data_IF_172687387529
#
_entry.id   IF_172687387529
#
_cell.length_a   1.000
_cell.length_b   1.000
_cell.length_c   1.000
_cell.angle_alpha   90.00
_cell.angle_beta   90.00
_cell.angle_gamma   90.00
#
_symmetry.space_group_name_H-M   'P 1'
#
loop_
_entity.id
_entity.type
_entity.pdbx_description
1 polymer ?
#
# COMPACT_ATOMS: atom_id res chain seq x y z
N UNK A 1 -10.44 -1.43 -22.56
CA UNK A 1 -9.35 -1.64 -21.57
C UNK A 1 -9.64 -2.38 -20.12
N UNK A 2 -11.09 -1.96 -19.89
CA UNK A 2 -11.86 -2.88 -18.84
C UNK A 2 -11.64 -4.00 -18.58
N UNK A 3 -11.39 -4.65 -19.79
CA UNK A 3 -11.36 -6.31 -19.40
C UNK A 3 -9.24 -6.30 -19.14
N UNK A 4 -8.77 -5.73 -19.48
CA UNK A 4 -7.28 -5.92 -19.73
C UNK A 4 -6.93 -5.20 -18.29
N UNK A 5 -7.38 -4.12 -17.82
CA UNK A 5 -7.34 -3.85 -16.19
C UNK A 5 -7.74 -5.09 -15.59
N UNK A 6 -9.03 -5.57 -15.31
CA UNK A 6 -9.62 -6.58 -14.33
C UNK A 6 -8.58 -7.90 -15.01
N UNK A 7 -7.57 -8.11 -15.96
CA UNK A 7 -6.75 -9.49 -15.72
C UNK A 7 -5.67 -9.02 -15.11
N UNK A 8 -5.27 -7.65 -15.69
CA UNK A 8 -3.52 -7.22 -14.70
C UNK A 8 -3.85 -7.04 -12.86
N UNK A 9 -4.89 -6.57 -12.77
CA UNK A 9 -5.40 -6.70 -11.30
C UNK A 9 -5.38 -7.93 -10.81
N UNK A 10 -5.92 -8.75 -11.63
CA UNK A 10 -5.52 -10.33 -11.02
C UNK A 10 -4.26 -11.05 -11.10
N UNK A 11 -3.29 -10.39 -11.51
CA UNK A 11 -1.71 -10.65 -11.69
C UNK A 11 -0.92 -9.87 -10.55
N UNK A 12 -0.78 -8.77 -10.96
CA UNK A 12 0.05 -7.75 -10.23
C UNK A 12 0.57 -7.75 -9.10
N UNK A 13 -0.69 -8.61 -7.62
CA UNK A 13 -0.14 -8.52 -6.28
C UNK A 13 0.67 -9.91 -6.25
N UNK A 14 0.53 -10.73 -7.28
CA UNK A 14 1.38 -11.94 -7.08
C UNK A 14 2.62 -11.68 -7.60
N UNK A 15 2.83 -10.68 -8.95
CA UNK A 15 4.05 -10.90 -9.48
C UNK A 15 5.01 -9.80 -8.19
N UNK A 16 3.89 -8.42 -8.08
CA UNK A 16 4.74 -7.82 -6.55
C UNK A 16 5.06 -8.94 -5.62
N UNK A 17 4.73 -9.75 -5.20
CA UNK A 17 4.92 -10.49 -3.91
C UNK A 17 5.99 -11.46 -4.79
N UNK A 18 5.87 -12.12 -5.78
CA UNK A 18 7.30 -13.19 -6.08
C UNK A 18 8.43 -12.29 -6.04
N UNK A 19 8.35 -11.01 -6.83
CA UNK A 19 9.75 -10.47 -6.83
C UNK A 19 10.29 -10.25 -5.41
N UNK A 20 9.62 -9.73 -4.32
CA UNK A 20 9.79 -10.16 -3.45
C UNK A 20 10.08 -11.13 -2.14
N UNK A 21 10.39 -12.40 -3.06
CA UNK A 21 10.13 -13.80 -2.25
C UNK A 21 8.87 -13.64 -1.10
N UNK A 22 7.73 -13.31 -1.65
CA UNK A 22 6.64 -12.96 -0.54
C UNK A 22 5.56 -13.76 -1.27
N UNK A 23 4.67 -14.36 -0.81
CA UNK A 23 3.41 -14.69 -1.11
C UNK A 23 1.78 -13.89 -0.80
N UNK A 24 0.92 -13.84 -1.48
CA UNK A 24 0.13 -13.04 -0.81
C UNK A 24 -0.90 -13.97 -0.08
N UNK A 25 -1.24 -13.30 0.77
CA UNK A 25 -2.34 -14.44 1.97
C UNK A 25 -3.49 -14.16 1.16
N UNK A 26 -4.29 -15.69 1.12
CA UNK A 26 -5.47 -15.90 0.62
C UNK A 26 -6.20 -15.16 1.57
N UNK A 27 -7.73 -14.32 0.96
CA UNK A 27 -8.78 -14.07 1.63
C UNK A 27 -8.73 -12.32 1.89
N UNK A 28 -7.55 -11.57 2.00
CA UNK A 28 -7.23 -10.40 2.51
C UNK A 28 -7.22 -9.23 1.31
N UNK A 29 -8.34 -9.52 0.56
CA UNK A 29 -9.24 -8.56 -0.45
C UNK A 29 -10.12 -7.63 -0.08
N UNK A 30 -9.72 -6.61 0.27
CA UNK A 30 -10.39 -5.26 0.73
C UNK A 30 -9.67 -4.84 1.76
N UNK A 31 -11.03 -3.85 2.46
CA UNK A 31 -10.77 -3.19 3.79
C UNK A 31 -10.21 -3.59 4.52
N UNK A 32 -8.80 -3.77 4.98
CA UNK A 32 -7.97 -4.56 6.13
C UNK A 32 -7.00 -3.86 6.92
N UNK A 33 -7.01 -4.56 8.04
CA UNK A 33 -6.30 -3.83 9.30
C UNK A 33 -4.92 -3.73 8.83
N UNK A 34 -3.76 -2.73 8.88
CA UNK A 34 -2.21 -2.87 8.97
C UNK A 34 -2.05 -3.69 10.31
N UNK A 35 -2.70 -3.92 11.97
CA UNK A 35 -2.58 -4.60 12.60
C UNK A 35 -1.85 -5.69 12.71
N UNK A 36 -1.86 -6.19 11.43
CA UNK A 36 -1.12 -8.17 10.69
C UNK A 36 0.35 -7.29 10.82
N UNK A 37 0.58 -6.07 10.92
CA UNK A 37 2.00 -6.16 10.80
C UNK A 37 2.55 -5.55 11.82
N UNK A 38 2.07 -5.14 13.05
CA UNK A 38 2.27 -5.14 14.05
C UNK A 38 2.63 -5.92 15.36
N UNK A 39 3.27 -5.68 16.31
CA UNK A 39 3.43 -6.79 17.06
C UNK A 39 1.91 -6.89 18.10
N UNK A 40 1.62 -8.17 18.39
CA UNK A 40 0.50 -8.43 18.94
C UNK A 40 0.79 -7.85 20.69
N UNK A 41 -0.68 -6.85 20.74
CA UNK A 41 -0.89 -6.15 22.09
C UNK A 41 -0.04 -4.44 21.91
N UNK A 42 0.72 -4.05 20.83
CA UNK A 42 1.17 -3.01 20.30
C UNK A 42 0.19 -2.17 20.02
N UNK A 43 0.30 -0.88 20.57
CA UNK A 43 -0.06 0.28 19.55
C UNK A 43 -1.47 0.16 19.43
N UNK A 44 -2.25 -1.08 20.93
CA UNK A 44 -4.05 -0.98 20.18
C UNK A 44 -4.71 0.27 20.01
N UNK A 45 -4.63 1.15 21.07
CA UNK A 45 -5.43 2.39 21.19
C UNK A 45 -5.06 3.27 19.61
N UNK A 46 -3.88 3.27 19.22
CA UNK A 46 -3.62 3.99 18.17
C UNK A 46 -4.23 3.20 16.78
N UNK A 47 -4.18 1.60 16.79
CA UNK A 47 -4.90 0.82 15.62
C UNK A 47 -6.08 0.83 15.72
N UNK A 48 -6.93 1.02 16.74
CA UNK A 48 -8.23 0.79 17.13
C UNK A 48 -8.59 2.41 16.58
N UNK A 49 -8.12 3.31 16.48
CA UNK A 49 -8.27 4.84 16.45
C UNK A 49 -8.32 5.10 14.76
N UNK A 50 -7.07 4.43 14.32
CA UNK A 50 -7.09 4.27 13.00
C UNK A 50 -8.31 3.39 12.13
N UNK A 51 -9.01 1.82 12.63
CA UNK A 51 -9.59 1.58 12.38
C UNK A 51 -10.66 1.97 12.72
N UNK A 52 -11.30 2.84 13.41
CA UNK A 52 -12.61 3.16 13.59
C UNK A 52 -13.07 5.12 12.83
N UNK A 53 -11.90 4.98 12.12
CA UNK A 53 -11.71 6.59 10.77
C UNK A 53 -12.02 5.68 9.71
N UNK A 54 -12.80 5.63 9.52
CA UNK A 54 -13.75 5.28 8.13
C UNK A 54 -13.22 5.73 6.56
N UNK A 55 -13.46 7.21 6.64
CA UNK A 55 -12.65 8.29 5.82
C UNK A 55 -11.28 8.19 5.39
N UNK A 56 -10.05 7.81 6.78
CA UNK A 56 -9.04 7.36 6.85
C UNK A 56 -8.66 6.46 6.13
N UNK A 57 -8.97 5.30 6.29
CA UNK A 57 -9.50 3.91 5.66
C UNK A 57 -9.45 3.86 4.44
N UNK A 58 -10.33 4.48 3.90
CA UNK A 58 -10.88 4.28 2.24
C UNK A 58 -9.60 5.42 1.49
N UNK A 59 -8.82 5.99 2.55
CA UNK A 59 -8.08 7.40 1.89
C UNK A 59 -6.48 6.54 1.72
N UNK A 60 -6.39 5.56 2.44
CA UNK A 60 -4.92 5.13 2.89
C UNK A 60 -4.85 3.46 2.94
N UNK A 61 -5.99 2.92 2.81
CA UNK A 61 -5.84 1.01 2.91
C UNK A 61 -6.90 0.74 2.06
N UNK A 62 -7.42 1.20 0.66
CA UNK A 62 -7.96 0.56 0.00
C UNK A 62 -6.88 -0.22 -1.25
N UNK A 63 -7.71 -1.18 -1.59
CA UNK A 63 -7.34 -2.31 -1.78
C UNK A 63 -5.93 -3.42 -1.59
N UNK A 64 -5.80 -3.09 -0.16
CA UNK A 64 -4.81 -3.61 0.67
C UNK A 64 -4.96 -5.01 0.31
N UNK A 65 -3.28 -5.78 0.08
CA UNK A 65 -3.07 -7.15 0.17
C UNK A 65 -1.58 -7.22 0.81
N UNK A 66 -1.89 -8.35 1.76
CA UNK A 66 -1.03 -8.82 2.83
C UNK A 66 0.08 -9.78 2.49
N UNK A 67 1.08 -9.67 2.42
CA UNK A 67 2.02 -10.39 2.03
C UNK A 67 2.94 -11.26 2.97
N UNK A 68 3.64 -12.46 3.56
CA UNK A 68 4.20 -13.28 3.76
C UNK A 68 5.41 -13.94 3.58
N UNK A 69 6.34 -14.52 4.05
CA UNK A 69 7.32 -15.12 3.96
C UNK A 69 7.57 -16.78 3.57
N UNK A 70 6.35 -17.25 4.22
CA UNK A 70 5.80 -18.26 4.18
C UNK A 70 4.06 -18.91 4.43
N UNK A 71 4.01 -19.83 4.19
CA UNK A 71 2.22 -19.94 4.34
C UNK A 71 1.22 -20.03 5.67
N UNK A 72 2.86 -20.33 6.64
CA UNK A 72 2.34 -20.57 7.83
C UNK A 72 2.35 -19.26 8.57
N UNK A 73 3.51 -17.85 8.31
CA UNK A 73 4.21 -17.02 8.54
C UNK A 73 3.27 -15.43 8.53
N UNK A 74 3.89 -14.48 9.75
CA UNK A 74 3.17 -13.43 10.17
C UNK A 74 2.94 -12.68 9.10
N UNK A 75 2.37 -11.60 8.60
CA UNK A 75 2.42 -10.96 7.69
C UNK A 75 3.78 -10.05 7.62
N UNK A 76 4.78 -10.02 6.84
CA UNK A 76 5.45 -9.02 6.24
C UNK A 76 5.71 -7.65 6.27
N UNK A 77 4.83 -7.81 4.81
CA UNK A 77 4.65 -6.48 4.49
C UNK A 77 2.67 -6.42 4.11
N UNK A 78 2.47 -5.23 4.03
CA UNK A 78 1.24 -4.83 3.20
C UNK A 78 1.49 -3.92 2.22
N UNK A 79 0.83 -3.88 1.21
CA UNK A 79 0.56 -2.80 0.05
C UNK A 79 -0.78 -2.59 -0.13
N UNK A 80 -1.28 -1.38 0.33
CA UNK A 80 -2.24 -0.53 -0.47
C UNK A 80 -2.02 -0.15 -1.58
N UNK A 81 -3.18 0.68 -2.17
CA UNK A 81 -3.69 1.03 -3.25
C UNK A 81 -4.73 1.90 -3.80
N UNK A 82 -4.89 3.08 -2.42
CA UNK A 82 -6.07 3.84 -2.95
C UNK A 82 -6.03 5.14 -4.35
N UNK A 83 -6.85 5.07 -4.12
CA UNK A 83 -7.56 5.93 -5.61
C UNK A 83 -6.83 7.55 -5.09
N UNK A 84 -5.56 8.38 -6.13
CA UNK A 84 -4.97 9.65 -5.73
C UNK A 84 -6.18 10.50 -5.10
N UNK A 85 -6.71 10.86 -6.43
CA UNK A 85 -8.02 12.00 -5.53
C UNK A 85 -8.52 11.69 -4.19
N UNK A 86 -9.05 10.46 -3.94
CA UNK A 86 -9.51 9.92 -2.54
C UNK A 86 -8.65 10.61 -1.39
N UNK A 87 -7.04 10.20 -2.03
CA UNK A 87 -6.14 10.33 -0.50
C UNK A 87 -6.07 11.81 -0.57
N UNK A 88 -5.73 12.48 -1.62
CA UNK A 88 -5.40 13.98 -1.56
C UNK A 88 -7.13 14.92 -0.99
N UNK A 89 -7.91 14.27 -1.74
CA UNK A 89 -9.36 14.80 -0.96
C UNK A 89 -9.42 14.39 0.24
N UNK A 90 -9.17 13.79 1.15
CA UNK A 90 -8.78 13.74 2.63
C UNK A 90 -7.78 14.67 3.11
N UNK A 91 -6.73 14.68 2.58
CA UNK A 91 -5.37 15.26 3.42
C UNK A 91 -5.29 16.63 2.82
N UNK A 92 -5.93 16.81 1.73
CA UNK A 92 -5.92 18.23 1.04
C UNK A 92 -4.80 18.75 0.58
N UNK A 93 -3.46 18.44 0.48
CA UNK A 93 -2.33 17.88 -0.63
C UNK A 93 -1.40 16.40 -0.42
N UNK A 94 -0.83 16.21 -1.10
CA UNK A 94 0.30 15.06 -1.43
C UNK A 94 1.11 15.22 -0.19
N UNK A 95 1.82 16.15 0.46
CA UNK A 95 2.76 16.92 1.21
C UNK A 95 1.82 16.09 2.45
N UNK A 96 0.83 16.89 2.98
CA UNK A 96 0.31 16.26 3.81
C UNK A 96 -0.07 14.95 3.86
N UNK A 97 -0.58 14.36 2.97
CA UNK A 97 -0.58 12.94 2.61
C UNK A 97 0.65 11.99 3.53
N UNK A 98 1.60 12.41 2.65
CA UNK A 98 3.14 11.86 2.68
C UNK A 98 3.56 12.12 4.32
N UNK A 99 3.50 13.54 5.29
CA UNK A 99 3.57 13.57 6.43
C UNK A 99 3.17 12.73 7.25
N UNK A 100 1.49 12.65 6.80
CA UNK A 100 0.81 11.91 7.80
C UNK A 100 0.82 10.45 7.76
N UNK A 101 1.20 9.75 6.39
CA UNK A 101 1.31 8.40 6.06
C UNK A 101 2.41 8.28 6.98
N UNK A 102 4.09 8.60 6.87
CA UNK A 102 5.21 8.57 7.83
C UNK A 102 5.01 8.95 9.00
N UNK A 103 4.00 9.72 9.65
CA UNK A 103 3.97 9.56 11.10
C UNK A 103 3.22 8.45 11.39
N UNK A 104 2.40 7.95 11.28
CA UNK A 104 1.70 6.92 11.08
C UNK A 104 2.53 5.92 10.70
N UNK A 105 3.49 5.37 9.94
CA UNK A 105 4.10 4.37 9.99
C UNK A 105 5.48 4.31 11.09
N UNK A 106 5.90 5.43 11.66
CA UNK A 106 6.90 5.84 13.13
C UNK A 106 5.84 5.46 14.36
N UNK A 107 5.13 5.83 14.06
CA UNK A 107 4.22 5.58 15.07
C UNK A 107 3.80 4.21 15.51
N UNK A 108 3.92 3.43 14.11
CA UNK A 108 3.42 1.91 14.67
C UNK A 108 4.83 0.77 14.92
N UNK A 109 6.19 2.06 14.30
CA UNK A 109 7.46 1.13 14.51
C UNK A 109 7.83 0.57 12.59
N UNK A 110 6.56 0.62 11.89
CA UNK A 110 6.91 0.41 10.58
C UNK A 110 7.70 1.76 9.48
N UNK A 111 8.29 0.83 8.26
CA UNK A 111 8.81 1.06 6.90
C UNK A 111 7.49 1.74 6.48
N UNK A 112 7.71 2.78 5.64
CA UNK A 112 6.66 2.81 4.65
C UNK A 112 7.42 3.55 3.40
N UNK A 113 6.92 2.61 2.11
CA UNK A 113 7.23 3.34 0.62
C UNK A 113 5.77 3.56 0.11
N UNK A 114 5.98 4.94 -0.46
CA UNK A 114 5.09 5.78 -0.72
C UNK A 114 5.55 5.79 -2.23
N UNK A 115 4.10 6.08 -3.30
CA UNK A 115 3.97 6.10 -5.22
C UNK A 115 5.36 5.13 -5.67
N UNK A 116 5.73 4.53 -5.00
CA UNK A 116 6.99 3.90 -6.09
C UNK A 116 5.97 3.00 -7.22
N UNK A 117 6.58 3.51 -8.33
CA UNK A 117 5.83 2.58 -9.36
C UNK A 117 6.06 1.20 -9.69
N UNK A 118 7.18 0.61 -9.15
CA UNK A 118 7.32 -1.22 -8.45
C UNK A 118 6.46 -1.34 -7.79
N UNK A 119 5.83 -0.89 -6.60
CA UNK A 119 4.73 -0.80 -6.08
C UNK A 119 3.54 -1.32 -6.57
N UNK A 120 3.19 -1.09 -7.45
CA UNK A 120 1.93 -1.43 -7.93
C UNK A 120 1.24 -2.46 -8.14
N UNK A 121 0.07 -2.43 -7.08
CA UNK A 121 -0.58 -4.11 -7.47
C UNK A 121 -2.09 -4.23 -7.68
N UNK A 122 -2.17 -2.39 -8.11
CA UNK A 122 -3.58 -2.79 -8.34
C UNK A 122 -3.71 -1.21 -9.50
N UNK A 123 -3.99 -1.48 -10.47
CA UNK A 123 -4.75 -0.51 -11.34
C UNK A 123 -6.17 0.51 -11.16
N UNK A 124 -5.97 1.66 -11.53
CA UNK A 124 -7.60 2.18 -11.55
C UNK A 124 -8.21 2.07 -13.06
N UNK A 125 -9.10 1.45 -13.07
CA UNK A 125 -10.21 1.58 -14.50
C UNK A 125 -10.69 3.13 -13.99
N UNK A 126 -10.35 4.60 -13.82
CA UNK A 126 -11.40 5.20 -13.70
C UNK A 126 -9.95 6.32 -14.20
N UNK A 127 -10.87 7.24 -15.30
CA UNK A 127 -10.05 7.68 -15.93
C UNK A 127 -9.42 9.36 -15.09
N UNK A 128 -8.33 9.61 -14.56
CA UNK A 128 -7.79 10.87 -14.52
C UNK A 128 -7.60 10.55 -12.88
N UNK A 129 -7.97 9.63 -12.27
CA UNK A 129 -7.71 8.71 -11.07
C UNK A 129 -7.04 7.53 -11.07
N UNK A 130 -5.38 7.82 -11.25
CA UNK A 130 -4.76 6.84 -10.66
C UNK A 130 -4.80 6.33 -9.28
N UNK A 131 -4.04 4.98 -9.10
CA UNK A 131 -3.78 4.53 -7.83
C UNK A 131 -2.73 4.50 -7.14
N UNK A 132 -2.61 5.07 -5.82
CA UNK A 132 -1.22 5.47 -5.36
C UNK A 132 -0.58 4.41 -4.21
N UNK A 133 0.15 3.76 -4.86
CA UNK A 133 0.57 2.68 -4.04
C UNK A 133 1.30 2.95 -2.73
N UNK A 134 1.25 1.89 -2.13
CA UNK A 134 1.73 2.47 -0.65
C UNK A 134 2.13 1.14 -0.04
N UNK A 135 3.68 0.39 0.07
CA UNK A 135 4.05 -0.71 0.76
C UNK A 135 4.17 0.14 2.17
N UNK A 136 3.96 -1.24 3.26
CA UNK A 136 4.00 -0.41 4.62
C UNK A 136 4.53 -2.12 5.11
N UNK A 137 5.92 -2.05 6.18
CA UNK A 137 6.54 -3.36 6.32
C UNK A 137 6.99 -3.24 7.41
N UNK A 138 7.01 -4.91 8.30
CA UNK A 138 7.64 -4.64 9.31
C UNK A 138 9.36 -4.67 9.36
N UNK A 139 9.98 -3.82 9.78
CA UNK A 139 11.54 -4.06 9.57
C UNK A 139 12.11 -5.39 10.40
N UNK A 140 11.81 -5.65 10.98
CA UNK A 140 12.21 -6.64 12.03
C UNK A 140 11.83 -8.55 11.29
N UNK A 141 10.55 -7.82 10.40
CA UNK A 141 10.72 -9.55 9.52
C UNK A 141 10.68 -9.28 8.00
N UNK A 142 10.94 -7.77 7.44
CA UNK A 142 10.98 -8.18 6.31
C UNK A 142 12.42 -6.54 5.62
N UNK A 143 13.15 -6.51 5.23
CA UNK A 143 13.40 -5.59 4.40
C UNK A 143 13.36 -5.57 2.93
N UNK A 144 12.27 -4.30 2.96
CA UNK A 144 12.32 -3.94 1.03
C UNK A 144 13.33 -3.62 0.93
N UNK A 145 13.94 -3.47 -0.30
CA UNK A 145 15.31 -2.84 -1.38
C UNK A 145 14.79 -1.52 -1.34
N UNK A 146 15.15 -0.32 -1.44
CA UNK A 146 15.24 0.86 -1.90
C UNK A 146 15.59 1.20 -2.78
N UNK A 147 14.75 0.74 -4.01
CA UNK A 147 15.80 1.24 -5.27
C UNK A 147 16.28 2.57 -5.28
N UNK A 148 17.22 3.21 -5.76
CA UNK A 148 17.49 4.38 -6.23
C UNK A 148 16.99 5.15 -6.87
N UNK A 149 16.66 6.04 -6.53
CA UNK A 149 15.16 6.86 -6.88
C UNK A 149 16.16 8.05 -7.72
N UNK A 150 16.00 8.02 -8.97
CA UNK A 150 16.76 8.88 -10.03
C UNK A 150 15.95 10.20 -9.64
N UNK A 151 15.01 10.14 -9.37
CA UNK A 151 13.45 11.14 -9.09
C UNK A 151 13.06 10.80 -7.86
N UNK A 152 13.39 12.02 -6.89
CA UNK A 152 12.95 11.98 -5.45
C UNK A 152 11.40 12.08 -5.48
N UNK A 153 10.92 12.47 -6.50
CA UNK A 153 9.39 12.25 -6.73
C UNK A 153 8.99 11.18 -7.47
N UNK A 154 9.05 10.28 -6.89
CA UNK A 154 8.28 8.71 -8.61
C UNK A 154 7.41 9.20 -8.68
N UNK A 155 6.97 9.86 -10.44
CA UNK A 155 6.29 10.09 -11.02
C UNK A 155 4.71 9.51 -10.98
N UNK A 156 4.02 10.22 -10.35
CA UNK A 156 2.30 9.53 -10.37
C UNK A 156 1.84 9.58 -11.59
N UNK A 157 3.00 10.07 -13.03
CA UNK A 157 2.03 9.86 -13.98
C UNK A 157 2.60 9.40 -15.43
N UNK A 158 3.46 8.20 -15.04
CA UNK A 158 4.30 8.08 -16.20
C UNK A 158 4.26 7.08 -17.05
N UNK A 159 3.06 6.44 -16.14
CA UNK A 159 2.72 4.86 -16.58
C UNK A 159 1.56 5.71 -17.74
N UNK A 160 0.70 6.35 -17.53
CA UNK A 160 -0.02 7.26 -18.68
C UNK A 160 0.30 7.34 -20.18
N UNK A 161 1.30 7.74 -20.28
CA UNK A 161 1.58 8.15 -21.49
C UNK A 161 2.22 6.85 -22.82
N UNK A 162 2.20 5.59 -21.77
CA UNK A 162 2.41 4.26 -23.53
C UNK A 162 1.02 3.96 -23.41
N UNK A 163 -0.14 3.90 -23.30
CA UNK A 163 -1.51 3.56 -23.74
C UNK A 163 -2.35 4.82 -24.81
#
# INVERSE_FOLDING_TARGET
MVEMVARLNGELDEEWGARHSLRKRAGTSGIYSIRGLVRKGAHNELLDGLESDYELESALFDHARHFRKSESGTTAAIVTAPYLRATIGYFGSAAKANERISEIARALGLNVRVGHPEDTIYLSNLEGDPTLPIVWWNPDRYSLELPEVEDPNPRFAHRMSTF
#
